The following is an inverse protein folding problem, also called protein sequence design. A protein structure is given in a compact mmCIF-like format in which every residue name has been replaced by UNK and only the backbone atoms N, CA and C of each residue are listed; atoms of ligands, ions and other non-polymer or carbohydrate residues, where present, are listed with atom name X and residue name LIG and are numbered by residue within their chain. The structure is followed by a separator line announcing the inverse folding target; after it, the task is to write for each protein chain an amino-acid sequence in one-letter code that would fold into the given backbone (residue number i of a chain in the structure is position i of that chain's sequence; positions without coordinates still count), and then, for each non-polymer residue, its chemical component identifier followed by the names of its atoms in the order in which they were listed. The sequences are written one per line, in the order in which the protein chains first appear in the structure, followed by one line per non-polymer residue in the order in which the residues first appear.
data_IF_575339532712
#
_entry.id   IF_575339532712
#
_cell.length_a   1.000
_cell.length_b   1.000
_cell.length_c   1.000
_cell.angle_alpha   90.00
_cell.angle_beta   90.00
_cell.angle_gamma   90.00
#
_symmetry.space_group_name_H-M   'P 1'
#
loop_
_entity.id
_entity.type
_entity.pdbx_description
1 polymer ?
#
# COMPACT_ATOMS: atom_id res chain seq x y z
N UNK A 1 10.68 24.73 -16.06
CA UNK A 1 9.98 23.72 -14.81
C UNK A 1 11.40 22.37 -15.42
N UNK A 2 12.62 22.16 -15.50
CA UNK A 2 13.55 21.24 -16.06
C UNK A 2 14.58 20.86 -15.05
N UNK A 3 15.44 22.16 -14.63
CA UNK A 3 16.56 21.84 -14.25
C UNK A 3 16.37 20.93 -12.76
N UNK A 4 15.34 21.00 -11.52
CA UNK A 4 15.46 20.83 -10.14
C UNK A 4 14.69 19.24 -10.47
N UNK A 5 14.44 18.98 -11.86
CA UNK A 5 13.61 17.67 -12.12
C UNK A 5 14.05 16.68 -12.62
N UNK A 6 15.39 17.04 -13.35
CA UNK A 6 16.39 16.48 -14.26
C UNK A 6 17.17 16.14 -12.56
N UNK A 7 17.63 17.09 -12.01
CA UNK A 7 18.68 16.39 -10.55
C UNK A 7 17.48 15.86 -9.68
N UNK A 8 16.68 15.34 -9.71
CA UNK A 8 15.85 14.85 -8.65
C UNK A 8 16.13 13.53 -9.30
N UNK A 9 15.70 13.22 -10.40
CA UNK A 9 16.27 12.00 -11.51
C UNK A 9 17.27 11.59 -11.76
N UNK A 10 18.17 12.11 -11.58
CA UNK A 10 19.84 11.98 -11.75
C UNK A 10 20.33 11.67 -9.89
N UNK A 11 19.70 12.06 -9.24
CA UNK A 11 19.98 11.68 -7.68
C UNK A 11 19.36 10.37 -7.80
N UNK A 12 18.25 10.07 -7.96
CA UNK A 12 17.37 8.67 -7.69
C UNK A 12 18.29 7.39 -8.66
N UNK A 13 18.56 8.04 -10.07
CA UNK A 13 19.23 6.98 -11.21
C UNK A 13 20.36 6.28 -10.29
N UNK A 14 21.46 7.19 -9.72
CA UNK A 14 22.47 7.20 -9.16
C UNK A 14 21.76 6.12 -7.68
N UNK A 15 21.21 6.10 -6.80
CA UNK A 15 20.67 5.28 -6.06
C UNK A 15 20.36 3.92 -6.08
N UNK A 16 19.40 3.99 -7.39
CA UNK A 16 19.04 2.39 -8.10
C UNK A 16 20.55 1.63 -9.01
N UNK A 17 21.31 2.30 -9.10
CA UNK A 17 22.70 1.77 -9.61
C UNK A 17 23.52 1.22 -7.95
N UNK A 18 23.00 1.17 -6.59
CA UNK A 18 23.75 0.81 -5.69
C UNK A 18 24.66 1.64 -5.05
N UNK A 19 24.33 3.08 -5.48
CA UNK A 19 24.83 3.89 -4.62
C UNK A 19 24.61 4.11 -3.09
N UNK A 20 25.46 4.21 -2.14
CA UNK A 20 24.90 5.17 -1.09
C UNK A 20 24.67 6.38 -0.85
N UNK A 21 23.45 6.48 -0.03
CA UNK A 21 23.01 7.82 0.17
C UNK A 21 24.33 9.37 0.67
N UNK A 22 25.17 8.76 1.59
CA UNK A 22 26.23 9.43 1.75
C UNK A 22 27.31 9.95 0.37
N UNK A 23 27.25 8.62 -0.21
CA UNK A 23 28.35 9.21 -1.76
C UNK A 23 27.04 10.26 -2.66
N UNK A 24 25.90 9.85 -2.83
CA UNK A 24 25.49 10.87 -3.39
C UNK A 24 25.24 12.42 -3.05
N UNK A 25 25.15 12.40 -1.66
CA UNK A 25 25.01 13.64 -1.32
C UNK A 25 26.42 14.39 -1.31
N UNK A 26 27.56 13.52 -1.19
CA UNK A 26 29.00 14.32 -1.16
C UNK A 26 28.91 14.93 -3.05
N UNK A 27 28.45 14.54 -3.99
CA UNK A 27 28.28 14.49 -5.04
C UNK A 27 27.44 15.65 -5.87
N UNK A 28 26.34 15.63 -4.98
CA UNK A 28 25.21 16.91 -5.37
C UNK A 28 25.43 18.08 -4.23
N UNK A 29 26.71 18.12 -3.43
CA UNK A 29 26.28 19.32 -2.49
C UNK A 29 25.58 19.56 -1.70
N UNK A 30 24.56 18.45 -1.32
CA UNK A 30 23.25 18.63 -0.47
C UNK A 30 23.29 17.44 0.80
N UNK A 31 22.43 17.85 1.71
CA UNK A 31 22.53 16.65 2.93
C UNK A 31 21.86 15.41 2.51
N UNK A 32 22.56 14.53 3.28
CA UNK A 32 21.69 12.64 3.31
C UNK A 32 20.36 12.71 3.50
N UNK A 33 19.65 13.54 4.39
CA UNK A 33 18.67 13.89 4.21
C UNK A 33 17.69 14.59 3.09
N UNK A 34 18.12 15.24 2.26
CA UNK A 34 17.64 16.00 1.03
C UNK A 34 17.78 14.81 -0.14
N UNK A 35 18.75 13.83 0.09
CA UNK A 35 18.72 12.31 -0.66
C UNK A 35 17.69 11.47 -0.74
N UNK A 36 17.73 11.12 0.95
CA UNK A 36 16.61 10.38 1.23
C UNK A 36 15.34 10.54 0.69
N UNK A 37 14.54 12.20 1.22
CA UNK A 37 13.61 12.60 0.66
C UNK A 37 13.58 12.51 -1.14
N UNK A 38 14.09 12.95 -2.01
CA UNK A 38 14.04 12.54 -3.45
C UNK A 38 13.84 11.42 -3.62
N UNK A 39 14.86 10.20 -2.57
CA UNK A 39 14.52 8.76 -3.32
C UNK A 39 13.03 8.54 -2.68
N UNK A 40 12.33 8.58 -1.62
CA UNK A 40 11.50 8.75 -0.88
C UNK A 40 10.02 8.74 -1.74
N UNK A 41 10.75 10.59 -2.29
CA UNK A 41 9.29 10.96 -3.09
C UNK A 41 9.39 10.42 -4.59
N UNK A 42 10.36 10.40 -5.09
CA UNK A 42 10.79 9.24 -6.31
C UNK A 42 10.31 7.68 -6.40
N UNK A 43 10.03 7.17 -5.19
CA UNK A 43 9.93 5.86 -5.20
C UNK A 43 8.57 5.86 -5.13
N UNK A 44 7.96 6.71 -4.02
CA UNK A 44 6.21 6.93 -3.80
C UNK A 44 6.08 7.07 -5.49
N UNK A 45 6.30 8.55 -6.40
CA UNK A 45 5.69 8.92 -7.73
C UNK A 45 5.75 7.01 -8.33
N UNK A 46 7.09 6.53 -8.68
CA UNK A 46 7.28 5.32 -9.71
C UNK A 46 6.21 4.16 -8.50
N UNK A 47 5.83 4.37 -7.76
CA UNK A 47 4.62 3.25 -6.89
C UNK A 47 3.55 3.66 -7.41
N UNK A 48 3.27 4.62 -7.56
CA UNK A 48 2.08 5.77 -7.79
C UNK A 48 1.78 5.02 -9.06
N UNK A 49 3.06 5.64 -9.91
CA UNK A 49 2.77 5.63 -11.88
C UNK A 49 3.00 4.05 -12.38
N UNK A 50 3.13 2.98 -11.14
CA UNK A 50 3.15 1.55 -11.58
C UNK A 50 2.20 0.74 -10.80
N UNK A 51 1.67 0.85 -9.85
CA UNK A 51 0.49 0.33 -9.18
C UNK A 51 -1.18 1.27 -9.25
N UNK A 52 -0.83 3.00 -9.21
CA UNK A 52 -2.08 3.31 -9.31
C UNK A 52 -2.06 3.85 -10.63
N UNK A 53 -1.59 4.28 -11.54
CA UNK A 53 -2.08 5.18 -12.76
C UNK A 53 -2.13 4.11 -14.18
N UNK A 54 -2.69 3.06 -14.21
CA UNK A 54 -3.13 1.83 -14.87
C UNK A 54 -4.17 1.87 -14.50
N UNK A 55 -4.99 1.81 -13.05
CA UNK A 55 -6.15 1.97 -12.39
C UNK A 55 -7.08 2.99 -13.05
N UNK A 56 -6.25 4.21 -13.03
CA UNK A 56 -6.76 5.34 -13.50
C UNK A 56 -7.09 6.06 -15.10
N UNK A 57 -6.05 5.01 -15.84
CA UNK A 57 -6.42 5.18 -16.93
C UNK A 57 -7.34 3.93 -17.68
N UNK A 58 -7.64 2.75 -17.13
CA UNK A 58 -7.84 1.58 -17.66
C UNK A 58 -9.79 2.39 -17.36
N UNK A 59 -10.73 2.41 -18.48
CA UNK A 59 -11.99 2.07 -18.72
C UNK A 59 -12.88 3.25 -18.19
N UNK A 60 -13.23 3.89 -18.84
CA UNK A 60 -14.93 4.79 -18.21
C UNK A 60 -15.36 4.99 -17.30
N UNK A 61 -14.69 5.66 -16.35
CA UNK A 61 -16.34 6.46 -15.46
C UNK A 61 -16.48 5.94 -14.12
N UNK A 62 -15.30 4.68 -14.00
CA UNK A 62 -15.70 3.94 -12.63
C UNK A 62 -14.48 3.71 -11.84
N UNK A 63 -14.30 5.09 -11.57
CA UNK A 63 -13.18 4.89 -9.77
C UNK A 63 -13.77 4.35 -9.26
N UNK A 64 -13.84 3.24 -9.17
CA UNK A 64 -14.09 2.56 -7.60
C UNK A 64 -13.84 3.32 -6.84
N UNK A 65 -15.05 3.92 -5.81
CA UNK A 65 -15.32 4.78 -5.20
C UNK A 65 -13.70 4.59 -3.65
N UNK A 66 -12.78 3.63 -3.84
CA UNK A 66 -11.67 3.45 -3.03
C UNK A 66 -10.50 4.10 -3.78
N UNK A 67 -10.52 4.49 -5.14
CA UNK A 67 -9.12 4.86 -5.20
C UNK A 67 -9.29 6.59 -5.18
N UNK A 68 -10.73 7.28 -5.42
CA UNK A 68 -10.98 8.60 -4.71
C UNK A 68 -10.56 8.75 -3.49
N UNK A 69 -10.36 7.69 -2.66
CA UNK A 69 -10.07 8.02 -1.41
C UNK A 69 -8.39 7.64 -1.20
N UNK A 70 -7.90 7.47 -2.09
CA UNK A 70 -6.26 7.44 -2.03
C UNK A 70 -5.49 8.60 -0.86
N UNK A 71 -6.24 10.33 -1.80
CA UNK A 71 -5.64 11.09 -0.92
C UNK A 71 -6.16 11.25 0.17
N UNK A 72 -7.37 10.47 0.51
CA UNK A 72 -8.29 10.79 1.93
C UNK A 72 -6.97 9.69 3.05
N UNK A 73 -6.61 8.84 2.41
CA UNK A 73 -5.65 7.89 3.49
C UNK A 73 -4.76 8.14 4.39
N UNK A 74 -4.62 8.71 5.34
CA UNK A 74 -3.42 8.30 6.53
C UNK A 74 -2.39 7.81 5.72
N UNK A 75 -0.87 8.32 5.73
CA UNK A 75 0.22 7.84 4.96
C UNK A 75 0.64 6.71 5.36
N UNK A 76 0.63 6.10 6.88
CA UNK A 76 1.01 4.70 6.97
C UNK A 76 -0.03 3.69 6.08
N UNK A 77 -1.51 4.29 6.06
CA UNK A 77 -2.04 2.70 4.92
C UNK A 77 -1.58 3.39 3.93
N UNK A 78 -1.28 4.36 3.23
CA UNK A 78 -1.12 4.71 1.98
C UNK A 78 -0.13 3.74 1.79
N UNK A 79 0.94 3.38 2.57
CA UNK A 79 2.31 2.94 2.66
C UNK A 79 2.22 1.78 2.77
N UNK A 80 1.08 1.16 3.51
CA UNK A 80 0.49 -0.54 3.04
C UNK A 80 0.20 -0.97 2.20
N UNK A 81 -0.72 0.22 1.64
CA UNK A 81 -1.22 -0.07 0.37
C UNK A 81 -0.52 -0.70 -0.87
N UNK A 82 0.65 -0.06 -1.29
CA UNK A 82 1.35 0.27 -1.71
C UNK A 82 2.43 -0.65 -1.74
N UNK A 83 2.83 -1.08 -0.56
CA UNK A 83 3.92 -2.13 -0.13
C UNK A 83 2.82 -3.63 -0.35
N UNK A 84 1.61 -3.93 -0.30
CA UNK A 84 1.17 -4.79 -0.44
C UNK A 84 0.72 -5.23 -2.03
N UNK A 85 0.30 -4.17 -2.90
CA UNK A 85 0.37 -4.35 -4.17
C UNK A 85 1.82 -4.51 -4.77
N UNK A 86 2.78 -4.13 -4.15
CA UNK A 86 4.26 -4.75 -4.59
C UNK A 86 4.66 -5.95 -4.43
N UNK A 87 4.17 -6.67 -2.97
CA UNK A 87 4.58 -7.63 -2.35
C UNK A 87 3.87 -8.96 -3.26
N UNK A 88 2.71 -8.65 -3.77
CA UNK A 88 1.66 -9.66 -4.24
C UNK A 88 2.18 -9.38 -6.26
N UNK A 89 2.80 -7.79 -6.50
CA UNK A 89 2.69 -7.71 -8.17
C UNK A 89 1.75 -6.97 -8.44
N UNK A 90 0.63 -6.83 -8.07
CA UNK A 90 -0.80 -6.75 -8.29
C UNK A 90 -1.20 -5.17 -8.66
N UNK A 91 -1.98 -4.26 -9.33
CA UNK A 91 -2.55 -2.80 -9.06
C UNK A 91 -2.84 -2.84 -7.65
N UNK A 92 -3.11 -1.58 -7.39
CA UNK A 92 -3.35 -1.13 -5.93
C UNK A 92 -5.06 -0.76 -5.93
N UNK A 93 -5.60 -1.21 -7.23
CA UNK A 93 -6.92 -0.63 -7.48
C UNK A 93 -7.86 -2.02 -7.16
N UNK A 94 -6.69 -3.44 -7.05
CA UNK A 94 -7.37 -4.88 -7.23
C UNK A 94 -7.40 -5.01 -5.38
N UNK A 95 -6.41 -4.06 -5.11
CA UNK A 95 -6.74 -4.12 -3.43
C UNK A 95 -8.13 -3.77 -2.49
N UNK A 96 -9.13 -2.97 -3.68
CA UNK A 96 -10.06 -1.92 -3.26
C UNK A 96 -11.26 -3.15 -4.22
N UNK A 97 -11.00 -3.31 -5.60
CA UNK A 97 -12.13 -3.69 -6.35
C UNK A 97 -12.87 -5.27 -6.06
N UNK A 98 -13.88 -5.48 -6.27
CA UNK A 98 -14.55 -7.01 -6.04
C UNK A 98 -13.88 -8.15 -7.36
N UNK A 99 -13.69 -6.95 -8.40
CA UNK A 99 -13.48 -7.27 -9.53
C UNK A 99 -11.55 -8.11 -9.31
N UNK A 100 -11.66 -9.16 -8.91
CA UNK A 100 -10.05 -9.62 -8.95
C UNK A 100 -10.18 -10.90 -9.05
N UNK A 101 -10.15 -11.64 -10.91
CA UNK A 101 -10.46 -12.87 -10.95
C UNK A 101 -8.60 -13.95 -10.92
N UNK A 102 -8.17 -13.26 -10.28
CA UNK A 102 -6.63 -14.44 -9.62
C UNK A 102 -6.69 -14.68 -8.32
N UNK A 103 -6.37 -16.09 -8.01
CA UNK A 103 -5.79 -16.28 -6.36
C UNK A 103 -5.08 -15.51 -5.56
N UNK A 104 -4.12 -14.54 -6.77
CA UNK A 104 -3.18 -13.85 -6.09
C UNK A 104 -3.95 -12.42 -5.67
N UNK A 105 -4.49 -11.90 -6.73
CA UNK A 105 -5.71 -11.14 -6.31
C UNK A 105 -6.35 -11.25 -5.03
N UNK A 106 -7.07 -11.92 -4.81
CA UNK A 106 -7.89 -12.87 -3.75
C UNK A 106 -6.25 -12.77 -2.55
N UNK A 107 -5.52 -13.34 -2.63
CA UNK A 107 -4.48 -13.29 -1.29
C UNK A 107 -4.25 -11.82 -0.83
N UNK A 108 -3.43 -11.17 -2.14
CA UNK A 108 -3.30 -9.28 -1.44
C UNK A 108 -4.26 -9.37 -1.07
N UNK A 109 -5.86 -9.19 -1.51
CA UNK A 109 -7.04 -8.31 -0.83
C UNK A 109 -6.81 -8.75 0.44
N UNK A 110 -6.95 -10.17 0.79
CA UNK A 110 -6.66 -10.44 2.03
C UNK A 110 -5.74 -10.20 3.36
N UNK A 111 -4.46 -10.59 2.73
CA UNK A 111 -3.00 -9.98 3.19
C UNK A 111 -3.31 -8.27 3.46
N UNK A 112 -3.87 -7.19 2.63
CA UNK A 112 -3.89 -5.80 2.82
C UNK A 112 -5.59 -5.66 3.99
N UNK A 113 -6.51 -6.25 4.42
CA UNK A 113 -7.53 -6.69 5.25
C UNK A 113 -7.46 -7.18 6.54
N UNK A 114 -6.13 -7.92 6.39
CA UNK A 114 -5.34 -8.40 7.48
C UNK A 114 -4.38 -7.43 8.35
N UNK A 115 -3.49 -6.53 7.68
CA UNK A 115 -2.54 -5.93 8.41
C UNK A 115 -3.51 -4.81 8.83
N UNK A 116 -4.64 -4.56 8.15
CA UNK A 116 -5.40 -3.59 8.72
C UNK A 116 -6.37 -3.28 9.77
N UNK A 117 -6.51 -4.88 9.98
CA UNK A 117 -6.86 -5.18 11.57
C UNK A 117 -6.07 -5.21 12.45
N UNK A 118 -4.99 -6.31 12.03
CA UNK A 118 -4.23 -6.43 12.76
C UNK A 118 -2.86 -5.15 13.47
N UNK A 119 -2.73 -4.41 12.39
CA UNK A 119 -1.45 -3.89 12.58
C UNK A 119 -1.94 -1.88 13.10
N UNK A 120 -3.42 -1.59 12.64
CA UNK A 120 -4.03 -0.60 12.63
C UNK A 120 -5.63 -0.63 13.71
N UNK A 121 -5.91 -1.96 14.34
CA UNK A 121 -6.91 -2.36 14.81
C UNK A 121 -7.79 -1.83 14.04
N UNK A 122 -8.17 -1.90 12.33
CA UNK A 122 -9.35 -1.48 12.41
C UNK A 122 -10.64 -2.75 12.32
N UNK A 123 -11.71 -2.21 12.47
CA UNK A 123 -12.61 -2.83 12.11
C UNK A 123 -13.44 -3.37 10.75
N UNK A 124 -13.58 -5.08 10.73
CA UNK A 124 -14.27 -5.20 9.52
C UNK A 124 -15.14 -4.18 8.97
N UNK A 125 -16.25 -3.54 9.63
CA UNK A 125 -17.42 -2.48 9.21
C UNK A 125 -16.37 -1.04 8.49
N UNK A 126 -15.58 -0.77 9.62
CA UNK A 126 -14.51 0.47 9.23
C UNK A 126 -13.87 0.17 7.74
N UNK A 127 -12.89 -1.25 7.87
CA UNK A 127 -12.60 -1.63 6.82
C UNK A 127 -13.18 -1.74 5.18
N UNK A 128 -14.28 -2.11 5.23
CA UNK A 128 -15.69 -2.31 4.40
C UNK A 128 -15.97 -0.76 3.84
N UNK A 129 -16.40 0.29 4.62
CA UNK A 129 -16.76 1.78 4.46
C UNK A 129 -15.42 2.15 3.29
N UNK A 130 -14.45 2.14 3.72
CA UNK A 130 -13.28 2.59 2.61
C UNK A 130 -13.18 1.79 1.67
N UNK A 131 -13.14 0.72 1.46
CA UNK A 131 -13.02 0.07 0.05
C UNK A 131 -14.62 -0.58 -0.29
N UNK A 132 -15.74 0.02 0.01
CA UNK A 132 -16.66 -0.67 -0.27
C UNK A 132 -17.46 -2.05 -0.58
N UNK A 133 -16.69 -2.43 0.56
CA UNK A 133 -17.19 -4.02 1.01
C UNK A 133 -18.35 -4.04 1.98
N UNK A 134 -19.13 -4.96 1.92
CA UNK A 134 -19.33 -5.67 3.07
C UNK A 134 -18.80 -6.19 4.51
N UNK A 135 -18.77 -5.72 5.47
CA UNK A 135 -17.93 -6.24 6.72
C UNK A 135 -17.66 -8.20 6.55
N UNK A 136 -18.98 -8.86 6.49
CA UNK A 136 -19.04 -10.40 5.87
C UNK A 136 -17.72 -10.74 5.30
N UNK A 137 -17.72 -9.61 3.97
CA UNK A 137 -16.70 -10.03 2.83
C UNK A 137 -15.57 -10.08 3.15
N UNK A 138 -15.05 -8.63 3.76
CA UNK A 138 -13.66 -8.47 4.36
C UNK A 138 -13.50 -9.57 5.41
N UNK A 139 -14.40 -10.18 6.58
CA UNK A 139 -14.05 -10.90 7.66
C UNK A 139 -13.63 -12.38 6.50
N UNK A 140 -14.40 -12.51 5.81
CA UNK A 140 -14.13 -14.44 4.75
C UNK A 140 -12.92 -14.49 3.91
N UNK A 141 -12.76 -12.51 3.44
CA UNK A 141 -11.13 -12.55 2.77
C UNK A 141 -9.97 -12.16 3.55
N UNK A 142 -10.20 -12.06 5.05
CA UNK A 142 -9.27 -12.14 6.29
C UNK A 142 -9.20 -13.73 6.46
N UNK A 143 -9.89 -14.32 6.61
CA UNK A 143 -10.14 -15.96 7.04
C UNK A 143 -9.02 -16.66 5.95
N UNK A 144 -9.75 -16.50 4.38
CA UNK A 144 -9.20 -16.84 3.33
C UNK A 144 -7.29 -16.97 3.64
N UNK A 145 -6.87 -15.66 3.77
CA UNK A 145 -5.66 -15.34 3.70
C UNK A 145 -4.93 -15.89 5.03
N UNK A 146 -5.41 -15.71 6.07
CA UNK A 146 -4.87 -16.85 7.23
C UNK A 146 -4.77 -18.24 7.21
N UNK A 147 -5.87 -18.64 6.34
CA UNK A 147 -5.43 -19.74 6.35
C UNK A 147 -4.31 -20.58 5.26
N UNK A 148 -4.17 -18.90 4.20
CA UNK A 148 -3.11 -19.42 2.97
C UNK A 148 -1.92 -19.41 3.66
N UNK A 149 -1.72 -18.51 5.07
CA UNK A 149 -0.60 -18.80 5.53
C UNK A 149 -0.42 -19.62 6.85
N UNK A 150 -0.93 -20.29 7.03
CA UNK A 150 -0.85 -21.23 8.35
C UNK A 150 -1.40 -20.69 9.60
N UNK A 151 -1.89 -19.40 9.70
CA UNK A 151 -2.34 -19.05 10.70
C UNK A 151 -3.92 -19.68 11.01
N UNK A 152 -3.73 -19.76 12.27
CA UNK A 152 -5.07 -20.49 13.07
C UNK A 152 -6.17 -18.85 12.89
N UNK A 153 -7.48 -19.39 13.22
CA UNK A 153 -8.30 -18.24 12.88
C UNK A 153 -8.37 -17.54 14.25
N UNK A 154 -8.11 -18.83 15.35
CA UNK A 154 -8.04 -18.66 17.02
C UNK A 154 -6.70 -17.28 17.11
N UNK A 155 -5.83 -17.04 16.40
CA UNK A 155 -4.91 -15.93 16.78
C UNK A 155 -5.33 -14.67 16.63
N UNK A 156 -6.32 -14.69 15.33
CA UNK A 156 -6.64 -13.27 14.93
C UNK A 156 -8.00 -13.07 16.60
N UNK A 157 -8.03 -13.87 16.95
CA UNK A 157 -9.78 -13.87 18.10
C UNK A 157 -8.58 -13.05 19.42
N UNK A 158 -7.63 -13.46 19.61
CA UNK A 158 -6.77 -13.22 20.45
C UNK A 158 -5.74 -11.80 20.41
N UNK A 159 -5.94 -11.41 19.19
CA UNK A 159 -5.20 -10.31 18.76
C UNK A 159 -6.33 -9.19 18.86
N UNK A 160 -7.52 -9.28 18.44
CA UNK A 160 -8.42 -8.59 18.12
C UNK A 160 -8.87 -7.84 19.52
N UNK A 161 -9.00 -9.01 20.68
CA UNK A 161 -9.68 -8.76 21.85
C UNK A 161 -8.18 -7.70 22.48
N UNK A 162 -7.07 -8.05 22.14
CA UNK A 162 -5.78 -7.39 22.85
C UNK A 162 -5.53 -5.82 22.12
N UNK A 163 -6.04 -5.32 21.17
CA UNK A 163 -5.95 -4.03 20.18
C UNK A 163 -7.53 -3.31 20.73
N UNK A 164 -8.88 -4.18 20.97
CA UNK A 164 -9.70 -3.25 21.30
C UNK A 164 -9.50 -2.79 22.96
N UNK A 165 -8.38 -3.52 24.21
CA UNK A 165 -8.61 -2.80 25.24
C UNK A 165 -6.86 -2.36 25.31
N UNK A 166 -6.72 -2.16 24.25
CA UNK A 166 -5.10 -0.94 23.71
C UNK A 166 -6.09 0.46 23.63
N UNK A 167 -7.16 0.12 23.00
CA UNK A 167 -7.89 1.43 22.62
C UNK A 167 -9.05 1.73 23.16
N UNK A 168 -9.49 1.25 24.38
CA UNK A 168 -10.28 1.75 25.31
C UNK A 168 -9.08 2.93 26.43
#
# INVERSE_FOLDING_TARGET
MTYLQERKSSIFARYKAGMSLRRISEIYGCTTHDVEDVVDCMQRANAVNRFIAPALRGRGGVTSTAVKHWDAFPQDIQSVVLRVAEKFNVPVVVLFTTVGRSHQEARARGCFFYILKTRHGWSAARIGRVTGRGAPAVRAAISRYCESIGEKKANLIKMTAHIERANA
#
